data_IF_309600920286
#
_entry.id   IF_309600920286
#
_cell.length_a   1.000
_cell.length_b   1.000
_cell.length_c   1.000
_cell.angle_alpha   90.00
_cell.angle_beta   90.00
_cell.angle_gamma   90.00
#
_symmetry.space_group_name_H-M   'P 1'
#
loop_
_entity.id
_entity.type
_entity.pdbx_description
1 polymer ?
#
# COMPACT_ATOMS: atom_id res chain seq x y z
N UNK A 1 26.25 -0.66 18.32
CA UNK A 1 25.38 0.79 18.72
C UNK A 1 24.47 1.41 17.74
N UNK A 2 23.38 2.01 18.32
CA UNK A 2 22.09 1.93 17.49
C UNK A 2 22.05 3.21 16.30
N UNK A 3 23.38 4.03 16.35
CA UNK A 3 24.39 4.54 15.15
C UNK A 3 24.50 3.47 13.73
N UNK A 4 24.75 2.57 14.03
CA UNK A 4 25.08 1.31 13.19
C UNK A 4 23.55 0.51 11.99
N UNK A 5 22.70 1.34 12.98
CA UNK A 5 20.84 0.61 11.91
C UNK A 5 20.98 1.91 11.16
N UNK A 6 20.21 1.46 10.18
CA UNK A 6 19.23 2.17 9.35
C UNK A 6 17.68 1.76 9.47
N UNK A 7 17.35 2.71 9.94
CA UNK A 7 15.43 2.40 10.11
C UNK A 7 15.07 2.74 9.13
N UNK A 8 13.92 2.44 8.44
CA UNK A 8 12.78 2.82 7.42
C UNK A 8 11.60 2.27 7.59
N UNK A 9 10.25 2.93 7.55
CA UNK A 9 9.13 2.56 7.70
C UNK A 9 9.01 1.78 6.21
N UNK A 10 8.29 0.66 6.39
CA UNK A 10 8.02 -0.41 5.02
C UNK A 10 6.55 0.39 5.28
N UNK A 11 6.40 0.44 3.60
CA UNK A 11 5.03 0.41 2.99
C UNK A 11 4.63 -1.40 2.91
N UNK A 12 3.32 -1.83 3.75
CA UNK A 12 3.08 -2.59 3.62
C UNK A 12 2.40 -2.48 2.17
N UNK A 13 2.10 -3.96 0.92
CA UNK A 13 1.24 -3.66 -0.08
C UNK A 13 0.78 -5.25 0.05
N UNK A 14 -0.41 -4.93 -0.52
CA UNK A 14 -1.37 -6.03 -0.41
C UNK A 14 -2.00 -6.32 -1.86
N UNK A 15 -1.89 -7.10 -2.82
CA UNK A 15 -2.26 -7.74 -4.03
C UNK A 15 -3.65 -7.90 -4.12
N UNK A 16 -4.94 -7.15 -4.34
CA UNK A 16 -6.16 -7.50 -4.51
C UNK A 16 -6.18 -8.75 -6.01
N UNK A 17 -6.31 -10.03 -5.57
CA UNK A 17 -6.65 -11.11 -6.07
C UNK A 17 -7.91 -11.27 -6.62
N UNK A 18 -8.29 -11.81 -8.00
CA UNK A 18 -9.89 -12.03 -8.06
C UNK A 18 -10.02 -13.56 -7.86
N UNK A 19 -9.09 -14.30 -7.31
CA UNK A 19 -9.39 -15.80 -6.67
C UNK A 19 -9.89 -15.68 -5.77
N UNK A 20 -11.16 -16.39 -5.36
CA UNK A 20 -12.09 -16.62 -3.84
C UNK A 20 -11.20 -17.10 -3.17
N UNK A 21 -10.25 -17.69 -3.39
CA UNK A 21 -9.56 -18.65 -2.04
C UNK A 21 -8.61 -17.47 -1.37
N UNK A 22 -8.29 -16.40 -2.28
CA UNK A 22 -7.59 -15.06 -1.22
C UNK A 22 -9.00 -14.14 -0.48
N UNK A 23 -9.65 -14.44 -0.99
CA UNK A 23 -10.74 -12.78 -0.94
C UNK A 23 -10.77 -12.78 0.84
N UNK A 24 -11.04 -14.10 1.47
CA UNK A 24 -11.08 -14.08 2.72
C UNK A 24 -9.79 -13.64 3.57
N UNK A 25 -9.27 -13.73 3.35
CA UNK A 25 -7.76 -12.83 3.72
C UNK A 25 -7.74 -11.39 3.58
N UNK A 26 -7.79 -11.32 2.51
CA UNK A 26 -7.84 -10.03 1.94
C UNK A 26 -8.73 -9.43 2.72
N UNK A 27 -10.13 -9.52 2.68
CA UNK A 27 -11.66 -9.01 3.57
C UNK A 27 -10.88 -8.92 5.07
N UNK A 28 -10.53 -9.79 5.97
CA UNK A 28 -9.68 -9.78 7.04
C UNK A 28 -8.84 -8.60 7.25
N UNK A 29 -7.62 -8.33 6.16
CA UNK A 29 -6.76 -7.11 6.06
C UNK A 29 -7.56 -5.89 6.18
N UNK A 30 -8.62 -6.14 5.15
CA UNK A 30 -9.32 -4.74 4.95
C UNK A 30 -10.00 -4.20 5.93
N UNK A 31 -10.62 -5.14 6.70
CA UNK A 31 -11.30 -5.23 7.89
C UNK A 31 -10.27 -4.54 9.28
N UNK A 32 -8.64 -5.42 9.35
CA UNK A 32 -8.21 -4.84 10.23
C UNK A 32 -7.32 -3.38 9.59
N UNK A 33 -7.44 -2.79 8.67
CA UNK A 33 -7.38 -1.29 8.32
C UNK A 33 -8.38 -0.53 8.70
N UNK A 34 -9.60 -0.79 8.69
CA UNK A 34 -11.01 -0.23 9.06
C UNK A 34 -10.61 0.11 10.12
N UNK A 35 -10.55 -1.17 11.46
CA UNK A 35 -10.70 -0.95 12.53
C UNK A 35 -9.24 -0.10 13.47
N UNK A 36 -8.00 -0.04 12.46
CA UNK A 36 -7.04 0.38 12.76
C UNK A 36 -6.99 1.86 12.17
N UNK A 37 -7.89 2.40 11.35
CA UNK A 37 -7.74 3.51 10.67
C UNK A 37 -6.72 4.53 10.11
N UNK A 38 -5.84 3.54 9.43
CA UNK A 38 -4.62 3.39 8.58
C UNK A 38 -4.81 4.36 7.39
N UNK A 39 -3.98 5.29 6.93
CA UNK A 39 -4.03 5.96 5.64
C UNK A 39 -3.30 4.70 4.62
N UNK A 40 -4.43 4.52 4.00
CA UNK A 40 -4.17 3.75 2.95
C UNK A 40 -4.15 4.90 1.45
N UNK A 41 -3.08 3.92 0.50
CA UNK A 41 -3.24 4.14 -0.78
C UNK A 41 -3.95 2.87 -1.37
N UNK A 42 -4.71 3.41 -2.23
CA UNK A 42 -5.74 3.19 -3.50
C UNK A 42 -5.49 2.93 -4.72
N UNK A 43 -4.64 1.81 -4.85
CA UNK A 43 -4.61 1.41 -6.64
C UNK A 43 -5.06 1.35 -7.52
N UNK A 44 -5.81 2.10 -8.32
CA UNK A 44 -7.21 1.34 -9.14
C UNK A 44 -6.35 1.08 -10.68
N UNK A 45 -7.18 0.20 -11.35
CA UNK A 45 -7.22 -1.01 -12.55
C UNK A 45 -7.15 0.51 -13.93
N UNK A 46 -6.90 1.89 -13.71
CA UNK A 46 -7.32 2.37 -14.38
C UNK A 46 -5.55 3.24 -15.10
N UNK A 47 -5.54 4.05 -16.32
CA UNK A 47 -4.45 4.27 -17.21
C UNK A 47 -3.81 5.67 -16.25
N UNK A 48 -5.07 6.28 -16.12
CA UNK A 48 -4.81 7.93 -15.41
C UNK A 48 -5.90 8.32 -14.33
N UNK A 49 -5.02 8.67 -12.94
CA UNK A 49 -5.55 9.49 -12.01
C UNK A 49 -5.66 7.90 -10.82
N UNK A 50 -4.91 6.91 -11.38
CA UNK A 50 -5.17 5.80 -11.06
C UNK A 50 -4.97 5.15 -9.11
N UNK A 51 -5.05 6.76 -8.56
CA UNK A 51 -4.48 5.88 -7.20
C UNK A 51 -5.76 7.41 -6.36
N UNK A 52 -5.99 6.56 -5.27
CA UNK A 52 -7.20 7.22 -4.01
C UNK A 52 -6.00 7.08 -2.93
N UNK A 53 -6.17 8.33 -1.97
CA UNK A 53 -5.51 7.97 -0.60
C UNK A 53 -6.50 8.31 0.15
N UNK A 54 -6.40 7.64 1.86
CA UNK A 54 -7.45 8.12 2.74
C UNK A 54 -7.59 6.85 3.69
N UNK A 55 -8.97 7.12 4.50
CA UNK A 55 -8.85 5.83 5.43
C UNK A 55 -9.90 5.07 4.82
N UNK A 56 -9.86 3.77 4.69
CA UNK A 56 -10.98 2.57 4.54
C UNK A 56 -11.97 2.84 5.90
N UNK A 57 -13.45 3.00 5.39
CA UNK A 57 -14.35 3.03 6.43
C UNK A 57 -15.41 2.03 6.75
N UNK A 58 -15.38 1.22 5.39
CA UNK A 58 -15.89 0.16 5.23
C UNK A 58 -16.08 -0.42 4.17
N UNK A 59 -16.48 -2.17 3.97
CA UNK A 59 -16.13 -2.84 2.91
C UNK A 59 -17.42 -3.82 2.79
N UNK A 60 -17.92 -3.76 1.69
CA UNK A 60 -19.40 -4.56 1.75
C UNK A 60 -18.64 -5.64 0.05
N UNK A 61 -19.07 -6.69 0.42
CA UNK A 61 -18.54 -7.65 -0.68
C UNK A 61 -19.12 -9.21 -0.64
N UNK A 62 -20.17 -9.49 -1.27
CA UNK A 62 -20.52 -10.61 -1.37
C UNK A 62 -19.90 -11.66 -1.80
N UNK A 63 -19.58 -12.78 -0.98
CA UNK A 63 -18.48 -13.91 -1.12
C UNK A 63 -19.59 -14.69 -1.66
N UNK A 64 -20.95 -14.72 -1.81
CA UNK A 64 -21.49 -15.86 -2.17
C UNK A 64 -22.17 -16.31 -3.09
N UNK A 65 -22.10 -15.11 -4.16
CA UNK A 65 -22.36 -15.18 -5.74
C UNK A 65 -21.57 -15.08 -6.30
N UNK A 66 -19.92 -15.90 -6.33
CA UNK A 66 -19.01 -15.91 -6.81
C UNK A 66 -18.97 -17.86 -7.54
N UNK A 67 -19.69 -18.77 -6.74
CA UNK A 67 -20.17 -19.87 -6.93
C UNK A 67 -21.44 -20.14 -8.07
N UNK A 68 -22.21 -18.52 -8.67
CA UNK A 68 -22.94 -19.07 -9.53
C UNK A 68 -22.61 -18.41 -10.95
N UNK A 69 -22.01 -19.21 -11.83
CA UNK A 69 -21.44 -19.33 -13.00
C UNK A 69 -22.95 -18.78 -13.71
N UNK A 70 -22.57 -17.21 -14.43
CA UNK A 70 -23.58 -17.30 -15.34
C UNK A 70 -24.48 -16.12 -15.13
N UNK A 71 -24.85 -14.85 -14.73
CA UNK A 71 -25.58 -14.24 -15.14
C UNK A 71 -24.76 -12.81 -15.28
N UNK A 72 -24.16 -12.58 -16.67
CA UNK A 72 -24.14 -11.53 -17.27
C UNK A 72 -25.02 -10.46 -16.76
N UNK A 73 -24.87 -9.08 -15.80
CA UNK A 73 -25.82 -7.81 -16.29
C UNK A 73 -26.35 -7.08 -15.31
N UNK A 74 -26.19 -7.21 -13.79
CA UNK A 74 -26.81 -6.78 -12.62
C UNK A 74 -25.95 -6.83 -11.51
N UNK A 75 -25.15 -6.94 -11.30
CA UNK A 75 -24.11 -6.80 -9.57
C UNK A 75 -23.31 -6.54 -9.53
N UNK A 76 -22.41 -5.49 -10.73
CA UNK A 76 -21.01 -4.70 -9.98
C UNK A 76 -21.28 -3.66 -9.25
N UNK A 77 -22.75 -3.28 -9.02
CA UNK A 77 -22.50 -2.00 -7.66
C UNK A 77 -23.06 -3.29 -6.10
N UNK A 78 -22.94 -4.35 -6.25
CA UNK A 78 -22.25 -4.75 -4.87
C UNK A 78 -21.78 -4.93 -4.05
N UNK A 79 -20.23 -4.58 -5.03
CA UNK A 79 -19.16 -4.90 -4.07
C UNK A 79 -18.41 -3.73 -3.92
N UNK A 80 -17.91 -3.19 -3.06
CA UNK A 80 -17.41 -2.26 -2.97
C UNK A 80 -16.54 -1.54 -1.73
N UNK A 81 -15.36 -1.06 -1.60
CA UNK A 81 -14.79 -0.28 -0.46
C UNK A 81 -15.21 1.06 -0.55
N UNK A 82 -15.78 1.74 1.02
CA UNK A 82 -15.92 3.40 0.79
C UNK A 82 -14.34 3.93 1.35
N UNK A 83 -14.37 4.70 1.14
CA UNK A 83 -12.77 5.37 1.59
C UNK A 83 -13.36 7.17 2.26
N UNK A 84 -12.86 7.58 2.85
CA UNK A 84 -12.96 9.03 3.32
C UNK A 84 -11.21 9.42 2.42
N UNK A 85 -11.78 10.42 1.74
CA UNK A 85 -10.64 10.50 1.16
C UNK A 85 -9.71 11.79 1.94
N UNK A 86 -8.64 12.18 1.17
CA UNK A 86 -7.75 13.17 2.37
C UNK A 86 -8.34 14.46 2.11
N UNK A 87 -9.05 14.58 1.10
CA UNK A 87 -10.24 16.20 1.45
C UNK A 87 -11.29 16.11 2.29
N UNK A 88 -11.39 15.12 2.68
CA UNK A 88 -12.84 14.28 3.85
C UNK A 88 -13.77 13.99 3.37
N UNK A 89 -13.82 13.16 1.61
CA UNK A 89 -15.00 12.85 1.07
C UNK A 89 -15.12 11.42 0.83
N UNK A 90 -16.56 11.61 0.79
CA UNK A 90 -16.65 9.97 0.74
C UNK A 90 -16.67 9.22 -0.36
N UNK A 91 -15.69 8.39 -1.18
CA UNK A 91 -15.74 7.68 -2.16
C UNK A 91 -16.21 6.68 -1.83
N UNK A 92 -16.78 5.55 -2.77
CA UNK A 92 -17.07 4.58 -2.89
C UNK A 92 -16.08 4.02 -4.53
N UNK A 93 -15.20 2.54 -4.30
CA UNK A 93 -14.41 2.42 -4.94
C UNK A 93 -15.08 1.11 -5.47
N UNK A 94 -15.49 0.86 -6.68
CA UNK A 94 -15.83 -0.70 -6.63
C UNK A 94 -14.60 -1.52 -6.72
N UNK A 95 -15.14 -2.72 -5.93
CA UNK A 95 -14.12 -3.54 -5.37
C UNK A 95 -13.12 -4.38 -6.50
N UNK A 96 -13.91 -4.46 -7.76
CA UNK A 96 -13.32 -5.26 -9.31
C UNK A 96 -12.25 -4.08 -9.76
N UNK A 97 -12.49 -2.74 -9.41
CA UNK A 97 -11.20 -2.14 -9.67
C UNK A 97 -9.85 -1.94 -9.19
N UNK A 98 -10.00 -2.51 -7.94
CA UNK A 98 -8.95 -2.42 -6.95
C UNK A 98 -8.05 -3.20 -7.48
N UNK A 99 -6.59 -2.95 -7.53
CA UNK A 99 -5.52 -3.22 -7.81
C UNK A 99 -4.57 -3.91 -6.66
N UNK A 100 -3.96 -3.04 -6.03
CA UNK A 100 -2.97 -2.83 -4.90
C UNK A 100 -3.68 -1.97 -3.81
N UNK A 101 -3.81 -2.55 -2.34
CA UNK A 101 -3.58 -1.70 -1.38
C UNK A 101 -2.18 -1.40 -0.63
N UNK A 102 -1.64 -0.21 -0.11
CA UNK A 102 -0.29 0.13 0.71
C UNK A 102 -0.79 1.06 1.81
N UNK A 103 -0.06 0.50 2.78
CA UNK A 103 -0.28 1.15 4.12
C UNK A 103 1.35 1.51 4.61
N UNK A 104 1.26 2.22 5.54
CA UNK A 104 2.25 2.04 6.96
C UNK A 104 1.38 1.57 7.73
N UNK A 105 2.34 0.60 8.62
CA UNK A 105 2.20 0.36 10.07
C UNK A 105 3.47 1.03 10.85
N UNK A 106 3.23 0.75 11.78
CA UNK A 106 4.25 1.11 12.98
C UNK A 106 5.14 0.01 13.24
N UNK A 107 6.16 -0.57 12.16
CA UNK A 107 6.90 -1.35 11.47
C UNK A 107 7.99 -0.70 10.68
N UNK A 108 9.06 -1.17 11.38
CA UNK A 108 9.86 -0.27 10.00
C UNK A 108 11.30 -1.64 9.63
N UNK A 109 11.76 -1.52 8.86
CA UNK A 109 13.06 -2.30 8.48
C UNK A 109 14.00 -1.80 9.18
N UNK A 110 14.74 -2.86 9.91
CA UNK A 110 15.99 -2.85 10.72
C UNK A 110 17.09 -3.10 9.87
N UNK A 111 18.11 -2.71 9.49
CA UNK A 111 19.05 -2.76 8.38
C UNK A 111 20.39 -2.70 9.05
N UNK A 112 21.24 -3.59 9.39
CA UNK A 112 22.86 -3.24 9.74
C UNK A 112 23.60 -2.77 8.96
N UNK A 113 24.19 -1.32 9.39
CA UNK A 113 24.81 -0.75 7.99
C UNK A 113 25.87 -1.66 7.53
N UNK A 114 26.61 -2.84 8.59
CA UNK A 114 27.69 -3.80 7.64
C UNK A 114 27.42 -4.42 6.67
N UNK A 115 26.32 -4.09 6.14
CA UNK A 115 25.62 -4.78 4.61
C UNK A 115 25.88 -3.58 3.43
N UNK A 116 26.50 -2.31 3.61
CA UNK A 116 26.94 -2.30 2.73
C UNK A 116 28.07 -2.14 2.13
N UNK A 117 28.15 -3.19 1.14
CA UNK A 117 29.27 -3.32 0.41
C UNK A 117 30.23 -2.70 0.30
N UNK A 118 31.84 -2.52 0.30
CA UNK A 118 33.20 -1.72 0.47
C UNK A 118 33.11 -1.12 -0.34
N UNK A 119 32.28 -1.16 -2.01
CA UNK A 119 31.87 -0.49 -2.84
C UNK A 119 30.81 0.86 -2.67
N UNK A 120 29.99 0.83 -2.07
CA UNK A 120 29.04 1.58 -1.44
C UNK A 120 29.87 2.45 -0.25
N UNK A 121 30.53 1.95 -0.13
CA UNK A 121 31.21 3.13 1.36
C UNK A 121 32.14 3.76 0.31
N UNK A 122 33.17 2.83 -0.33
CA UNK A 122 33.62 3.38 -1.47
C UNK A 122 32.88 5.04 -2.42
N UNK A 123 31.85 4.56 -3.14
CA UNK A 123 31.12 5.34 -3.52
C UNK A 123 30.36 6.37 -2.82
N UNK A 124 30.00 6.29 -1.60
CA UNK A 124 29.55 7.67 -0.48
C UNK A 124 30.69 8.43 -0.17
N UNK A 125 32.08 8.30 -0.16
CA UNK A 125 33.06 8.70 -0.07
C UNK A 125 33.61 9.72 -1.40
N UNK A 126 33.35 8.81 -2.03
CA UNK A 126 33.48 9.82 -3.60
C UNK A 126 32.24 10.79 -4.07
N UNK A 127 30.88 10.48 -3.49
CA UNK A 127 29.99 11.71 -3.86
C UNK A 127 30.16 12.56 -2.63
N UNK A 128 30.27 12.33 -1.56
CA UNK A 128 30.62 13.20 -0.37
C UNK A 128 31.37 14.20 -0.65
N UNK A 129 32.26 14.03 -1.75
CA UNK A 129 33.94 15.21 -1.54
C UNK A 129 33.49 15.65 -2.93
N UNK A 130 32.92 15.01 -3.88
CA UNK A 130 32.80 15.95 -5.24
C UNK A 130 31.32 16.49 -5.59
N UNK A 131 30.13 16.09 -4.68
CA UNK A 131 28.86 16.33 -4.92
C UNK A 131 27.79 16.15 -3.58
N UNK A 132 28.57 17.02 -2.42
CA UNK A 132 27.85 16.80 -1.21
C UNK A 132 26.13 16.61 -0.92
N UNK A 133 25.84 17.96 -2.13
CA UNK A 133 24.23 18.73 -1.87
C UNK A 133 23.01 17.29 -1.95
N UNK A 134 23.85 15.90 -3.16
CA UNK A 134 23.16 14.80 -3.45
C UNK A 134 23.01 14.16 -2.33
N UNK A 135 23.98 13.72 -1.47
CA UNK A 135 23.64 13.74 -0.05
C UNK A 135 22.61 13.77 0.89
N UNK A 136 22.45 15.24 0.89
CA UNK A 136 21.68 15.80 2.04
C UNK A 136 19.87 15.73 1.33
N UNK A 137 19.48 15.49 0.19
CA UNK A 137 18.60 15.61 -0.48
C UNK A 137 18.12 13.93 -0.17
N UNK A 138 18.87 12.89 -0.18
CA UNK A 138 18.52 11.96 0.07
C UNK A 138 17.74 11.32 1.31
N UNK A 139 18.10 12.26 2.35
CA UNK A 139 17.96 12.25 3.63
C UNK A 139 16.60 13.02 4.15
N UNK A 140 16.45 13.93 3.59
CA UNK A 140 14.90 14.83 3.38
C UNK A 140 14.05 14.18 2.68
N UNK A 141 13.60 13.22 3.13
CA UNK A 141 12.26 12.65 2.65
C UNK A 141 11.70 10.93 3.81
#
# INVERSE_FOLDING_TARGET
KLKDLIVKPKNIYIQIRRNEMFRKSELNVINWLIKKQLRTFVYLKKPVNNLEIGYIQNVKINIEDSKKKSNKGKNEQSNYLSIKNIFGEAIKIPYNSLEVLAFQYNTATIQKKSETSMFSKLGYLIVRKFKPEKIFYLNKI
#
